data_IF_395314002932
#
_entry.id   IF_395314002932
#
_cell.length_a   1.000
_cell.length_b   1.000
_cell.length_c   1.000
_cell.angle_alpha   90.00
_cell.angle_beta   90.00
_cell.angle_gamma   90.00
#
_symmetry.space_group_name_H-M   'P 1'
#
loop_
_entity.id
_entity.type
_entity.pdbx_description
1 polymer ?
#
# COMPACT_ATOMS: atom_id res chain seq x y z
N UNK A 1 2.21 32.19 -0.60
CA UNK A 1 0.92 30.87 -0.43
C UNK A 1 1.15 29.46 -1.51
N UNK A 2 2.22 28.68 -1.22
CA UNK A 2 2.79 27.71 -1.98
C UNK A 2 0.77 26.48 -2.49
N UNK A 3 0.90 26.97 -3.54
CA UNK A 3 0.22 25.89 -4.76
C UNK A 3 -0.91 24.91 -4.40
N UNK A 4 -2.26 25.66 -4.26
CA UNK A 4 -3.41 25.27 -3.97
C UNK A 4 -3.73 24.10 -5.58
N UNK A 5 -3.18 22.85 -6.23
CA UNK A 5 -3.20 22.52 -7.46
C UNK A 5 -4.78 21.72 -7.24
N UNK A 6 -5.85 21.86 -7.46
CA UNK A 6 -7.08 21.32 -7.27
C UNK A 6 -7.28 20.08 -7.79
N UNK A 7 -6.22 19.34 -8.22
CA UNK A 7 -6.19 18.27 -9.64
C UNK A 7 -4.86 17.16 -9.35
N UNK A 8 -4.22 18.03 -8.20
CA UNK A 8 -3.14 16.82 -7.92
C UNK A 8 -3.05 15.32 -7.57
N UNK A 9 -2.61 14.86 -8.57
CA UNK A 9 -2.72 13.24 -8.27
C UNK A 9 -1.51 12.52 -8.36
N UNK A 10 -1.10 12.26 -6.72
CA UNK A 10 -0.09 10.91 -6.37
C UNK A 10 -0.41 9.69 -7.16
N UNK A 11 0.86 9.31 -7.69
CA UNK A 11 0.83 7.68 -7.82
C UNK A 11 1.83 7.14 -6.15
N UNK A 12 1.32 5.87 -6.84
CA UNK A 12 1.81 4.79 -5.48
C UNK A 12 1.74 3.46 -6.21
N UNK A 13 2.66 2.90 -7.10
CA UNK A 13 2.47 1.85 -7.54
C UNK A 13 2.06 2.06 -8.96
N UNK A 14 1.06 1.14 -8.66
CA UNK A 14 -0.25 1.03 -9.85
C UNK A 14 -1.97 1.83 -9.12
N UNK A 15 -1.47 2.33 -8.06
CA UNK A 15 -2.49 2.85 -7.74
C UNK A 15 -2.54 4.93 -7.68
N UNK A 16 -3.30 5.55 -7.75
CA UNK A 16 -3.87 6.71 -7.91
C UNK A 16 -4.73 7.02 -7.74
N UNK A 17 -4.31 8.37 -6.16
CA UNK A 17 -4.78 9.53 -5.58
C UNK A 17 -4.93 10.99 -6.03
N UNK A 18 -6.34 11.45 -5.82
CA UNK A 18 -6.07 12.56 -6.20
C UNK A 18 -6.25 13.49 -5.05
N UNK A 19 -6.24 14.37 -5.07
CA UNK A 19 -5.69 15.60 -4.05
C UNK A 19 -4.93 14.74 -2.59
N UNK A 20 -3.58 14.10 -3.01
CA UNK A 20 -3.03 13.08 -2.06
C UNK A 20 -1.85 13.67 -2.22
N UNK A 21 -1.12 13.64 -0.92
CA UNK A 21 0.21 14.04 -0.40
C UNK A 21 0.88 13.30 0.22
N UNK A 22 2.32 13.49 0.15
CA UNK A 22 3.26 12.45 1.10
C UNK A 22 3.53 13.23 2.28
N UNK A 23 3.59 12.99 3.43
CA UNK A 23 3.84 13.23 4.47
C UNK A 23 4.93 12.79 5.71
N UNK A 24 6.11 13.25 6.30
CA UNK A 24 6.89 12.01 7.00
C UNK A 24 6.52 12.67 7.89
N UNK A 25 6.44 11.50 8.66
CA UNK A 25 5.94 11.73 10.47
C UNK A 25 7.13 12.09 11.60
N UNK A 26 7.22 12.37 13.05
CA UNK A 26 8.43 12.91 13.28
C UNK A 26 9.15 11.39 13.95
N UNK A 27 8.65 10.00 13.21
CA UNK A 27 9.37 9.10 13.79
C UNK A 27 9.97 8.46 12.49
N UNK A 28 9.74 8.95 11.12
CA UNK A 28 10.51 8.69 10.01
C UNK A 28 9.57 7.46 8.82
N UNK A 29 8.59 7.49 9.60
CA UNK A 29 7.21 6.55 8.66
C UNK A 29 6.50 7.69 7.74
N UNK A 30 6.66 7.68 6.32
CA UNK A 30 5.66 8.08 5.23
C UNK A 30 4.42 7.88 5.10
N UNK A 31 3.91 8.98 5.21
CA UNK A 31 1.93 8.35 4.91
C UNK A 31 1.78 9.28 3.73
N UNK A 32 0.64 8.67 3.28
CA UNK A 32 0.59 8.99 1.78
C UNK A 32 -1.22 9.66 2.59
N UNK A 33 -1.55 11.01 2.54
CA UNK A 33 -2.56 11.17 2.55
C UNK A 33 -3.38 12.03 1.92
N UNK A 34 -4.97 12.16 1.90
CA UNK A 34 -5.51 12.26 0.73
C UNK A 34 -6.58 13.40 1.68
N UNK A 35 -6.87 14.58 0.73
CA UNK A 35 -8.00 15.90 1.15
C UNK A 35 -9.25 15.46 0.23
N UNK A 36 -10.10 15.19 1.57
CA UNK A 36 -11.34 14.31 0.86
C UNK A 36 -12.61 15.73 1.48
N UNK A 37 -13.54 15.82 0.33
CA UNK A 37 -14.02 16.84 0.10
C UNK A 37 -15.58 16.55 0.70
N UNK A 38 -16.02 17.14 1.45
CA UNK A 38 -17.62 16.97 2.38
C UNK A 38 -17.28 17.07 3.78
N UNK A 39 -15.92 16.45 4.15
CA UNK A 39 -15.60 16.62 5.90
C UNK A 39 -15.10 18.04 6.47
N UNK A 40 -15.95 18.64 7.16
CA UNK A 40 -15.63 20.38 7.46
C UNK A 40 -14.81 20.67 8.55
N UNK A 41 -14.74 19.15 9.10
CA UNK A 41 -13.76 19.94 10.60
C UNK A 41 -11.78 19.04 10.30
N UNK A 42 -12.50 17.86 9.32
CA UNK A 42 -11.11 17.46 9.30
C UNK A 42 -10.83 16.76 7.47
N UNK A 43 -10.56 17.37 6.95
CA UNK A 43 -10.63 16.98 5.64
C UNK A 43 -9.52 16.89 5.07
N UNK A 44 -8.44 15.74 5.69
CA UNK A 44 -7.31 14.90 5.53
C UNK A 44 -7.68 13.78 6.18
N UNK A 45 -7.52 13.24 5.75
CA UNK A 45 -7.29 11.40 6.09
C UNK A 45 -6.00 10.85 5.50
N UNK A 46 -5.32 9.20 6.41
CA UNK A 46 -4.93 8.77 5.99
C UNK A 46 -5.36 7.74 4.97
N UNK A 47 -4.33 7.57 3.75
CA UNK A 47 -5.22 6.74 2.55
C UNK A 47 -4.60 5.34 2.93
N UNK A 48 -5.52 4.36 2.55
CA UNK A 48 -5.03 2.82 3.10
C UNK A 48 -4.63 2.17 1.69
N UNK A 49 -3.81 1.64 1.31
CA UNK A 49 -3.42 0.89 0.57
C UNK A 49 -3.55 -0.73 0.68
N UNK A 50 -4.17 -1.15 -0.12
CA UNK A 50 -4.94 -2.42 -0.21
C UNK A 50 -3.33 -3.94 -0.51
N UNK A 51 -2.52 -3.68 0.32
CA UNK A 51 -1.50 -4.52 0.64
C UNK A 51 -1.68 -5.84 1.17
N UNK A 52 -2.50 -6.13 1.52
CA UNK A 52 -2.80 -7.82 2.44
C UNK A 52 -2.84 -8.49 1.38
N UNK A 53 -3.85 -8.87 0.67
CA UNK A 53 -3.79 -9.59 -0.50
C UNK A 53 -2.68 -9.91 -1.31
N UNK A 54 -1.97 -9.28 -2.31
CA UNK A 54 -0.77 -9.10 -2.68
C UNK A 54 0.69 -9.86 -2.05
N UNK A 55 0.52 -8.92 -0.26
CA UNK A 55 1.65 -9.93 0.53
C UNK A 55 1.52 -11.67 0.26
N UNK A 56 0.14 -11.82 0.50
CA UNK A 56 -0.26 -12.98 0.82
C UNK A 56 0.01 -13.74 -0.14
N UNK A 57 -0.58 -13.82 -1.13
CA UNK A 57 -0.30 -14.84 -2.76
C UNK A 57 1.16 -14.86 -2.77
N UNK A 58 2.14 -13.64 -2.52
CA UNK A 58 3.27 -13.26 -2.96
C UNK A 58 4.25 -14.41 -2.09
N UNK A 59 3.87 -13.97 -0.69
CA UNK A 59 4.09 -15.57 0.06
C UNK A 59 3.82 -16.73 0.11
N UNK A 60 2.58 -17.22 -0.29
CA UNK A 60 1.92 -18.70 -0.67
C UNK A 60 2.61 -18.72 -2.10
N UNK A 61 2.97 -18.15 -2.98
CA UNK A 61 3.79 -18.90 -4.29
C UNK A 61 5.23 -18.40 -3.71
N UNK A 62 5.80 -18.11 -2.85
CA UNK A 62 7.05 -18.46 -2.40
C UNK A 62 7.33 -19.55 -1.81
N UNK A 63 6.57 -19.65 -0.85
CA UNK A 63 6.40 -20.74 -0.36
C UNK A 63 5.85 -22.17 -0.91
N UNK A 64 5.44 -22.65 -2.03
CA UNK A 64 5.34 -23.30 -2.46
C UNK A 64 6.13 -23.85 -3.70
N UNK A 65 7.27 -22.53 -3.92
CA UNK A 65 8.23 -22.72 -4.82
C UNK A 65 9.47 -23.26 -4.26
N UNK A 66 10.09 -22.71 -2.96
CA UNK A 66 10.37 -23.18 -1.84
C UNK A 66 10.26 -24.42 -1.47
N UNK A 67 9.02 -25.10 -1.81
CA UNK A 67 9.00 -26.82 -1.11
C UNK A 67 9.22 -27.22 -2.28
N UNK A 68 8.88 -26.74 -3.42
CA UNK A 68 9.04 -27.56 -5.21
C UNK A 68 10.32 -27.67 -4.96
N UNK A 69 11.29 -26.40 -4.90
CA UNK A 69 13.18 -27.11 -4.93
C UNK A 69 13.98 -27.56 -4.12
N UNK A 70 13.19 -27.66 -2.87
CA UNK A 70 14.23 -28.10 -1.73
C UNK A 70 13.58 -29.16 -0.85
N UNK A 71 12.30 -29.54 -0.62
CA UNK A 71 11.19 -30.50 0.00
C UNK A 71 11.86 -31.73 -1.01
N UNK A 72 12.22 -32.85 -0.38
CA UNK A 72 12.46 -33.94 -1.52
C UNK A 72 10.67 -34.86 -1.26
N UNK A 73 10.91 -35.25 -2.44
CA UNK A 73 9.00 -36.03 -3.07
C UNK A 73 8.79 -36.79 -1.73
N UNK A 74 9.27 -37.47 -0.90
CA UNK A 74 8.65 -38.57 0.41
C UNK A 74 8.22 -37.68 1.09
N UNK A 75 7.99 -36.13 1.32
CA UNK A 75 7.39 -35.27 2.66
C UNK A 75 5.77 -34.78 2.28
N UNK A 76 5.20 -35.29 0.47
CA UNK A 76 4.09 -35.26 0.43
C UNK A 76 2.78 -35.68 0.96
N UNK A 77 3.21 -37.20 1.34
CA UNK A 77 2.20 -37.90 1.92
C UNK A 77 2.40 -38.79 3.47
N UNK A 78 1.72 -38.00 3.90
CA UNK A 78 1.47 -38.47 5.77
C UNK A 78 0.06 -37.95 6.19
#
# INVERSE_FOLDING_TARGET
MPGRRPDSILKAGQHRYQRAFIQRLKNGRWHVMQRVVGKNRYPIDVVKIPMAAPLKQAFDENVDRIRRERLPENWHTR
#
